data_IF_103436613450
#
_entry.id   IF_103436613450
#
_cell.length_a   1.000
_cell.length_b   1.000
_cell.length_c   1.000
_cell.angle_alpha   90.00
_cell.angle_beta   90.00
_cell.angle_gamma   90.00
#
_symmetry.space_group_name_H-M   'P 1'
#
loop_
_entity.id
_entity.type
_entity.pdbx_description
1 polymer ?
#
# COMPACT_ATOMS: atom_id res chain seq x y z
N UNK A 1 -3.08 -20.14 -35.77
CA UNK A 1 -4.08 -20.23 -35.68
C UNK A 1 -3.90 -20.07 -33.63
N UNK A 2 -4.72 -19.09 -33.14
CA UNK A 2 -4.90 -19.53 -31.54
C UNK A 2 -5.31 -19.96 -31.21
N UNK A 3 -4.92 -20.76 -30.19
CA UNK A 3 -5.93 -22.14 -29.43
C UNK A 3 -4.56 -22.85 -28.64
N UNK A 4 -4.51 -22.36 -27.43
CA UNK A 4 -3.54 -23.05 -26.35
C UNK A 4 -4.42 -22.83 -25.09
N UNK A 5 -5.28 -23.67 -24.43
CA UNK A 5 -6.43 -23.41 -23.06
C UNK A 5 -5.68 -23.39 -22.26
N UNK A 6 -4.41 -23.91 -22.33
CA UNK A 6 -3.71 -24.44 -20.99
C UNK A 6 -3.07 -22.78 -20.55
N UNK A 7 -2.73 -22.13 -21.74
CA UNK A 7 -1.61 -20.63 -21.29
C UNK A 7 -2.67 -20.21 -20.41
N UNK A 8 -4.64 -20.34 -20.49
CA UNK A 8 -5.28 -18.92 -19.50
C UNK A 8 -4.90 -19.79 -18.48
N UNK A 9 -4.67 -21.11 -18.05
CA UNK A 9 -4.47 -21.00 -16.25
C UNK A 9 -3.17 -21.31 -15.82
N UNK A 10 -2.13 -21.31 -16.82
CA UNK A 10 -0.40 -20.93 -16.62
C UNK A 10 -0.96 -19.47 -16.07
N UNK A 11 -1.30 -18.19 -16.69
CA UNK A 11 -1.80 -16.71 -16.72
C UNK A 11 -2.55 -16.73 -15.35
N UNK A 12 -3.82 -17.60 -15.32
CA UNK A 12 -4.22 -17.59 -13.74
C UNK A 12 -3.48 -18.02 -12.68
N UNK A 13 -2.55 -18.87 -12.38
CA UNK A 13 -1.50 -19.28 -11.54
C UNK A 13 -0.50 -18.31 -11.58
N UNK A 14 -0.06 -17.44 -12.34
CA UNK A 14 0.70 -16.52 -12.38
C UNK A 14 0.31 -15.21 -12.02
N UNK A 15 -1.01 -14.72 -11.98
CA UNK A 15 -1.69 -13.86 -11.56
C UNK A 15 -1.81 -13.75 -9.87
N UNK A 16 -2.73 -15.20 -9.64
CA UNK A 16 -2.34 -15.78 -8.24
C UNK A 16 -1.37 -15.50 -7.31
N UNK A 17 -0.40 -15.66 -8.12
CA UNK A 17 1.09 -16.49 -7.35
C UNK A 17 1.45 -14.51 -6.89
N UNK A 18 1.86 -13.79 -8.27
CA UNK A 18 1.87 -12.63 -7.55
C UNK A 18 1.22 -11.74 -6.63
N UNK A 19 -0.19 -12.04 -6.90
CA UNK A 19 -1.21 -11.50 -6.42
C UNK A 19 -0.90 -12.03 -4.53
N UNK A 20 -0.69 -12.77 -4.15
CA UNK A 20 -0.62 -13.30 -3.16
C UNK A 20 0.44 -12.86 -2.36
N UNK A 21 1.69 -13.42 -2.80
CA UNK A 21 3.50 -12.67 -2.70
C UNK A 21 3.05 -11.03 -2.40
N UNK A 22 2.61 -10.46 -3.38
CA UNK A 22 2.73 -9.00 -3.22
C UNK A 22 1.72 -8.90 -1.91
N UNK A 23 0.73 -9.03 -1.60
CA UNK A 23 -0.25 -8.52 -0.23
C UNK A 23 0.31 -8.92 1.06
N UNK A 24 0.74 -10.75 0.52
CA UNK A 24 1.89 -11.09 2.07
C UNK A 24 2.77 -10.20 2.20
N UNK A 25 3.68 -10.21 1.29
CA UNK A 25 5.07 -9.44 1.77
C UNK A 25 5.18 -8.42 2.36
N UNK A 26 3.89 -7.07 1.36
CA UNK A 26 3.93 -5.43 2.07
C UNK A 26 2.75 -5.71 3.23
N UNK A 27 2.25 -6.76 3.44
CA UNK A 27 1.32 -6.75 4.72
C UNK A 27 2.75 -6.87 5.41
N UNK A 28 3.18 -7.58 5.55
CA UNK A 28 4.48 -7.77 6.56
C UNK A 28 5.15 -6.77 7.21
N UNK A 29 6.10 -6.30 5.43
CA UNK A 29 6.44 -5.24 6.03
C UNK A 29 5.87 -4.13 6.55
N UNK A 30 4.28 -3.37 6.22
CA UNK A 30 3.79 -2.60 6.74
C UNK A 30 3.29 -2.91 8.42
N UNK A 31 3.51 -4.17 8.90
CA UNK A 31 3.37 -4.57 9.90
C UNK A 31 4.40 -4.53 10.74
N UNK A 32 5.44 -4.50 10.57
CA UNK A 32 6.70 -4.45 11.07
C UNK A 32 6.81 -3.26 11.33
N UNK A 33 7.06 -2.15 10.07
CA UNK A 33 7.24 -1.04 10.30
C UNK A 33 6.13 -0.25 11.66
N UNK A 34 4.56 -0.13 11.25
CA UNK A 34 3.65 -0.56 12.39
C UNK A 34 4.04 -0.17 13.36
N UNK A 35 4.58 -1.53 14.31
CA UNK A 35 5.02 -1.98 15.34
C UNK A 35 6.25 -0.76 15.54
N UNK A 36 7.34 -0.70 14.54
CA UNK A 36 8.92 -0.22 14.97
C UNK A 36 8.57 1.29 15.05
N UNK A 37 8.03 1.56 14.47
CA UNK A 37 7.93 3.27 13.59
C UNK A 37 6.86 3.87 14.40
N UNK A 38 5.76 3.10 13.80
CA UNK A 38 4.32 3.60 13.91
C UNK A 38 4.42 3.78 12.30
N UNK A 39 2.92 3.73 11.28
CA UNK A 39 3.28 4.28 10.28
C UNK A 39 1.78 5.75 10.36
N UNK A 40 1.10 5.38 11.07
CA UNK A 40 -0.18 6.58 10.48
C UNK A 40 0.24 7.37 12.03
N UNK A 41 0.01 9.02 11.86
CA UNK A 41 -0.27 10.07 12.36
C UNK A 41 -0.82 9.80 13.45
N UNK A 42 -1.28 10.58 14.66
CA UNK A 42 -2.72 10.86 15.18
C UNK A 42 -3.65 11.59 14.89
N UNK A 43 -5.00 11.01 15.63
CA UNK A 43 -5.77 11.68 14.96
C UNK A 43 -6.22 13.08 14.87
N UNK A 44 -5.63 13.67 15.97
CA UNK A 44 -5.64 15.27 16.22
C UNK A 44 -4.60 15.72 14.61
N UNK A 45 -3.32 15.01 14.71
CA UNK A 45 -2.40 15.77 13.71
C UNK A 45 -3.23 15.63 12.49
N UNK A 46 -4.06 14.36 11.69
CA UNK A 46 -4.91 13.70 10.77
C UNK A 46 -6.30 15.08 10.71
N UNK A 47 -6.36 15.50 11.67
CA UNK A 47 -7.56 16.57 11.62
C UNK A 47 -6.58 17.93 11.63
N UNK A 48 -5.65 18.66 11.85
CA UNK A 48 -4.99 19.84 11.63
C UNK A 48 -4.44 19.65 10.26
N UNK A 49 -4.33 18.73 9.84
CA UNK A 49 -4.10 18.73 8.28
C UNK A 49 -1.80 17.98 8.58
N UNK A 50 -1.65 17.67 7.38
CA UNK A 50 0.11 16.66 7.12
C UNK A 50 0.62 18.07 7.13
N UNK A 51 0.16 19.08 6.38
CA UNK A 51 0.82 20.27 5.83
C UNK A 51 1.35 20.81 7.42
N UNK A 52 0.19 21.36 7.93
CA UNK A 52 0.80 22.02 9.21
C UNK A 52 1.18 21.18 10.41
N UNK A 53 0.89 20.04 10.32
CA UNK A 53 1.67 19.11 11.61
C UNK A 53 2.70 18.46 11.44
N UNK A 54 2.95 18.07 10.21
CA UNK A 54 4.19 17.28 9.51
C UNK A 54 5.29 18.53 8.66
N UNK A 55 4.67 19.83 7.88
CA UNK A 55 5.89 20.65 7.40
C UNK A 55 5.99 22.14 8.06
N UNK A 56 4.63 22.33 9.18
CA UNK A 56 4.71 23.54 9.30
C UNK A 56 4.07 24.60 8.53
N UNK A 57 3.57 23.99 7.10
CA UNK A 57 3.39 24.62 6.11
C UNK A 57 1.49 24.92 6.15
N UNK A 58 0.98 26.05 5.44
CA UNK A 58 -0.20 26.31 5.26
C UNK A 58 -0.79 26.15 3.97
N UNK A 59 -1.10 24.78 3.15
CA UNK A 59 -1.21 24.47 1.53
C UNK A 59 -1.92 26.19 1.11
N UNK A 60 -2.83 27.12 1.44
CA UNK A 60 -3.47 27.94 1.06
C UNK A 60 -3.50 29.49 2.82
N UNK A 61 -3.08 30.35 1.91
CA UNK A 61 -2.86 31.64 2.96
C UNK A 61 -3.70 32.54 2.08
N UNK A 62 -5.40 32.98 2.05
CA UNK A 62 -6.18 33.48 1.95
C UNK A 62 -5.64 35.20 2.99
#
# INVERSE_FOLDING_TARGET
LFGNPSLLWDQLISVGAVWVYSFIVTFAILKILDWTLGLRISEEEESDGLDLSQHGESGYTL
#
